data_IF_335122513960
#
_entry.id   IF_335122513960
#
_cell.length_a   1.000
_cell.length_b   1.000
_cell.length_c   1.000
_cell.angle_alpha   90.00
_cell.angle_beta   90.00
_cell.angle_gamma   90.00
#
_symmetry.space_group_name_H-M   'P 1'
#
loop_
_entity.id
_entity.type
_entity.pdbx_description
1 polymer ?
#
# COMPACT_ATOMS: atom_id res chain seq x y z
N UNK A 1 2.42 14.28 -32.50
CA UNK A 1 3.08 13.62 -30.70
C UNK A 1 2.84 12.17 -30.57
N UNK A 2 4.35 11.60 -29.78
CA UNK A 2 4.52 10.54 -30.19
C UNK A 2 4.25 9.53 -29.23
N UNK A 3 3.48 8.26 -30.08
CA UNK A 3 3.05 7.06 -28.93
C UNK A 3 4.07 6.50 -28.68
N UNK A 4 3.86 6.33 -27.20
CA UNK A 4 4.72 5.77 -26.57
C UNK A 4 4.08 4.21 -26.48
N UNK A 5 4.88 3.21 -26.58
CA UNK A 5 4.27 1.74 -26.68
C UNK A 5 5.13 1.14 -25.84
N UNK A 6 5.11 -0.07 -24.98
CA UNK A 6 5.42 -1.02 -24.03
C UNK A 6 4.52 -2.30 -23.73
N UNK A 7 5.29 -2.78 -23.61
CA UNK A 7 5.26 -4.45 -23.72
C UNK A 7 5.67 -5.08 -22.88
N UNK A 8 5.45 -6.14 -22.21
CA UNK A 8 5.53 -7.01 -21.53
C UNK A 8 5.19 -8.30 -21.50
N UNK A 9 5.70 -9.44 -21.67
CA UNK A 9 5.42 -10.95 -21.73
C UNK A 9 6.10 -11.94 -21.16
N UNK A 10 5.44 -12.98 -20.29
CA UNK A 10 6.07 -13.57 -19.88
C UNK A 10 5.19 -15.39 -20.12
N UNK A 11 6.12 -16.17 -20.20
CA UNK A 11 5.39 -17.60 -20.47
C UNK A 11 5.28 -18.36 -18.93
N UNK A 12 3.64 -18.54 -18.22
CA UNK A 12 3.51 -19.27 -17.24
C UNK A 12 3.32 -21.17 -18.27
N UNK A 13 3.89 -21.51 -17.22
CA UNK A 13 3.84 -23.20 -16.51
C UNK A 13 1.93 -23.50 -16.26
N UNK A 14 1.33 -23.21 -16.98
CA UNK A 14 0.03 -23.62 -16.06
C UNK A 14 -1.14 -23.11 -17.21
N UNK A 15 -2.34 -24.25 -17.37
CA UNK A 15 -3.20 -24.13 -18.13
C UNK A 15 -3.94 -22.35 -18.28
N UNK A 16 -4.31 -21.79 -19.21
CA UNK A 16 -4.94 -20.63 -19.54
C UNK A 16 -5.86 -20.15 -18.48
N UNK A 17 -6.49 -21.51 -18.95
CA UNK A 17 -7.99 -21.09 -17.96
C UNK A 17 -7.69 -20.62 -16.30
N UNK A 18 -6.69 -22.04 -15.75
CA UNK A 18 -6.13 -21.60 -14.43
C UNK A 18 -6.04 -20.16 -14.49
N UNK A 19 -5.17 -19.63 -15.31
CA UNK A 19 -4.46 -18.67 -15.06
C UNK A 19 -5.31 -17.05 -15.36
N UNK A 20 -6.10 -17.75 -16.58
CA UNK A 20 -7.50 -16.87 -17.11
C UNK A 20 -8.23 -16.46 -15.94
N UNK A 21 -8.83 -17.34 -14.37
CA UNK A 21 -9.89 -17.25 -13.46
C UNK A 21 -8.89 -16.21 -12.86
N UNK A 22 -7.46 -16.75 -12.83
CA UNK A 22 -6.89 -15.23 -11.63
C UNK A 22 -7.46 -13.98 -11.90
N UNK A 23 -7.01 -13.42 -13.30
CA UNK A 23 -7.19 -12.66 -14.25
C UNK A 23 -8.46 -12.05 -13.70
N UNK A 24 -9.37 -12.45 -13.85
CA UNK A 24 -10.92 -12.29 -13.74
C UNK A 24 -11.25 -11.68 -12.12
N UNK A 25 -10.12 -11.69 -11.16
CA UNK A 25 -10.54 -11.28 -10.36
C UNK A 25 -8.99 -9.86 -9.67
N UNK A 26 -8.46 -9.68 -10.72
CA UNK A 26 -8.01 -8.32 -10.38
C UNK A 26 -8.68 -7.10 -10.42
N UNK A 27 -8.62 -6.45 -8.88
CA UNK A 27 -8.73 -5.84 -8.36
C UNK A 27 -10.28 -5.88 -7.63
N UNK A 28 -10.65 -7.58 -7.14
CA UNK A 28 -11.57 -8.08 -6.52
C UNK A 28 -10.89 -8.06 -4.74
N UNK A 29 -11.75 -8.09 -4.06
CA UNK A 29 -11.35 -8.16 -2.50
C UNK A 29 -9.95 -8.68 -2.17
N UNK A 30 -9.57 -10.29 -2.72
CA UNK A 30 -8.61 -11.13 -2.35
C UNK A 30 -8.08 -10.97 -3.81
N UNK A 31 -7.75 -9.90 -4.52
CA UNK A 31 -7.41 -9.65 -5.71
C UNK A 31 -5.68 -10.64 -5.67
N UNK A 32 -5.31 -11.52 -6.19
CA UNK A 32 -4.53 -12.26 -6.02
C UNK A 32 -3.10 -12.38 -7.03
N UNK A 33 -3.55 -10.73 -7.74
CA UNK A 33 -2.10 -10.50 -9.04
C UNK A 33 -1.43 -9.19 -8.54
N UNK A 34 -2.77 -8.31 -8.28
CA UNK A 34 -2.20 -6.57 -7.94
C UNK A 34 -0.83 -6.58 -6.97
N UNK A 35 0.20 -6.12 -6.93
CA UNK A 35 1.07 -5.87 -6.24
C UNK A 35 1.09 -5.35 -5.24
N UNK A 36 -0.04 -5.58 -3.81
CA UNK A 36 -0.42 -4.64 -3.17
C UNK A 36 0.37 -5.72 -1.83
N UNK A 37 0.98 -5.11 -0.47
CA UNK A 37 0.84 -3.61 0.18
C UNK A 37 2.04 -2.55 -0.63
N UNK A 38 2.85 -3.56 -1.38
CA UNK A 38 3.78 -2.30 -1.70
C UNK A 38 3.45 -1.02 -3.04
N UNK A 39 2.33 -1.33 -3.59
CA UNK A 39 1.60 -0.45 -4.55
C UNK A 39 0.19 -0.19 -3.98
N UNK A 40 -0.15 0.75 -4.23
CA UNK A 40 -1.51 1.44 -3.64
C UNK A 40 -2.46 0.14 -4.63
N UNK A 41 -3.29 -0.37 -4.24
CA UNK A 41 -4.24 -1.25 -4.62
C UNK A 41 -4.79 -0.77 -5.89
N UNK A 42 -5.12 -2.13 -7.09
CA UNK A 42 -6.16 -1.75 -7.71
C UNK A 42 -7.68 -1.64 -7.32
N UNK A 43 -8.36 -1.22 -7.49
CA UNK A 43 -9.72 -1.39 -7.12
C UNK A 43 -10.86 -0.99 -8.41
N UNK A 44 -11.91 -1.33 -8.31
CA UNK A 44 -13.27 -1.20 -9.14
C UNK A 44 -14.08 -0.41 -8.39
N UNK A 45 -15.33 0.53 -9.04
CA UNK A 45 -16.71 0.61 -8.86
C UNK A 45 -17.36 -0.34 -8.13
N UNK A 46 -17.71 -1.62 -9.20
CA UNK A 46 -18.53 -2.66 -9.72
C UNK A 46 -17.44 -3.90 -10.21
N UNK A 47 -17.89 -5.42 -10.14
CA UNK A 47 -16.73 -6.40 -10.70
C UNK A 47 -16.65 -5.71 -12.10
N UNK A 48 -14.88 -6.55 -12.40
CA UNK A 48 -14.48 -6.41 -13.83
C UNK A 48 -15.58 -6.67 -14.65
N UNK A 49 -16.01 -5.62 -15.96
CA UNK A 49 -16.66 -5.41 -17.03
C UNK A 49 -16.72 -4.51 -17.63
N UNK A 50 -17.04 -4.05 -19.11
CA UNK A 50 -17.18 -3.33 -19.75
C UNK A 50 -17.83 -2.27 -19.04
N UNK A 51 -17.18 -0.94 -18.99
CA UNK A 51 -17.82 0.62 -18.13
C UNK A 51 -17.64 -0.18 -16.65
N UNK A 52 -16.86 -0.64 -16.23
CA UNK A 52 -16.09 -0.69 -14.72
C UNK A 52 -15.27 0.61 -14.72
N UNK A 53 -15.80 1.15 -13.91
CA UNK A 53 -14.32 2.64 -13.49
C UNK A 53 -13.67 2.61 -12.11
N UNK A 54 -12.41 2.24 -12.35
CA UNK A 54 -11.29 2.24 -11.62
C UNK A 54 -10.00 2.73 -11.44
N UNK A 55 -9.06 2.18 -10.65
CA UNK A 55 -7.90 2.57 -10.76
C UNK A 55 -6.90 2.23 -9.48
N UNK A 56 -5.53 2.78 -9.76
CA UNK A 56 -4.56 2.40 -8.70
C UNK A 56 -3.68 3.73 -8.30
N UNK A 57 -3.40 4.45 -7.00
CA UNK A 57 -2.70 5.23 -6.58
C UNK A 57 -3.40 6.62 -7.71
N UNK A 58 -3.12 7.43 -8.20
CA UNK A 58 -3.38 8.72 -8.85
C UNK A 58 -3.99 8.29 -10.06
N UNK A 59 -3.46 7.17 -10.54
CA UNK A 59 -4.18 6.58 -11.99
C UNK A 59 -5.68 5.79 -12.02
N UNK A 60 -5.98 6.48 -13.38
CA UNK A 60 -7.70 6.50 -13.25
C UNK A 60 -7.41 5.70 -14.92
N UNK A 61 -8.83 4.54 -14.44
CA UNK A 61 -8.83 4.04 -16.19
C UNK A 61 -10.47 3.72 -16.15
N UNK A 62 -11.27 3.48 -17.47
CA UNK A 62 -12.21 2.37 -17.44
C UNK A 62 -12.03 1.73 -18.03
N UNK A 63 -12.53 0.37 -17.73
CA UNK A 63 -12.98 -1.14 -18.58
C UNK A 63 -13.32 -0.49 -19.81
N UNK A 64 -12.68 -0.88 -21.23
CA UNK A 64 -12.97 -0.38 -22.40
C UNK A 64 -13.17 -2.21 -22.96
N UNK A 65 -12.64 -2.77 -22.90
CA UNK A 65 -13.01 -4.33 -23.19
C UNK A 65 -12.48 -5.40 -22.04
N UNK A 66 -13.58 -6.18 -22.44
CA UNK A 66 -13.26 -7.61 -21.61
C UNK A 66 -13.55 -8.96 -22.16
N UNK A 67 -12.84 -9.93 -21.84
CA UNK A 67 -13.26 -11.20 -22.19
C UNK A 67 -12.73 -11.94 -21.41
N UNK A 68 -13.82 -12.67 -20.42
CA UNK A 68 -13.59 -13.36 -19.21
C UNK A 68 -12.17 -14.04 -19.34
N UNK A 69 -11.33 -15.05 -18.76
CA UNK A 69 -9.97 -15.53 -18.91
C UNK A 69 -9.39 -14.94 -19.67
N UNK A 70 -9.30 -14.36 -20.54
CA UNK A 70 -8.55 -14.44 -22.04
C UNK A 70 -8.09 -12.88 -22.02
N UNK A 71 -8.95 -11.84 -21.54
CA UNK A 71 -8.19 -10.00 -21.86
C UNK A 71 -8.61 -9.13 -20.69
N UNK A 72 -8.44 -7.91 -19.99
CA UNK A 72 -8.90 -7.28 -20.16
C UNK A 72 -8.19 -5.86 -20.61
N UNK A 73 -8.71 -4.74 -21.05
CA UNK A 73 -8.09 -3.61 -21.49
C UNK A 73 -8.80 -2.20 -20.80
N UNK A 74 -7.94 -1.47 -20.43
CA UNK A 74 -8.17 -0.51 -19.38
C UNK A 74 -8.05 1.03 -20.43
N UNK A 75 -9.01 1.89 -20.62
CA UNK A 75 -8.73 3.19 -20.91
C UNK A 75 -8.38 4.29 -20.10
N UNK A 76 -7.34 5.12 -20.18
CA UNK A 76 -6.85 6.10 -18.95
C UNK A 76 -7.97 7.13 -19.43
N UNK A 77 -8.41 7.35 -18.40
CA UNK A 77 -9.02 8.79 -18.05
C UNK A 77 -8.84 10.15 -17.31
N UNK A 78 -7.78 10.06 -17.22
CA UNK A 78 -7.07 10.75 -16.40
C UNK A 78 -6.41 12.03 -17.40
N UNK A 79 -7.12 12.13 -18.44
CA UNK A 79 -6.48 13.07 -19.50
C UNK A 79 -5.71 12.80 -20.44
N UNK A 80 -5.19 11.57 -20.46
CA UNK A 80 -4.09 11.27 -21.49
C UNK A 80 -5.07 9.90 -22.20
N UNK A 81 -4.85 10.25 -23.62
CA UNK A 81 -5.29 9.42 -24.61
C UNK A 81 -4.45 7.64 -24.68
N UNK A 82 -4.94 6.78 -24.32
CA UNK A 82 -4.20 5.56 -24.39
C UNK A 82 -4.96 4.50 -23.56
N UNK A 83 -4.62 3.76 -23.14
CA UNK A 83 -4.74 2.30 -22.56
C UNK A 83 -3.88 1.46 -22.48
N UNK A 84 -3.86 0.37 -21.32
CA UNK A 84 -3.27 -1.08 -21.41
C UNK A 84 -4.08 -2.05 -21.02
N UNK A 85 -3.73 -3.21 -22.02
CA UNK A 85 -4.33 -4.42 -21.59
C UNK A 85 -3.44 -5.51 -20.89
N UNK A 86 -4.09 -6.78 -20.55
CA UNK A 86 -3.59 -7.66 -20.07
C UNK A 86 -4.16 -8.63 -20.25
N UNK A 87 -3.59 -9.26 -21.18
CA UNK A 87 -3.86 -10.65 -22.22
C UNK A 87 -3.36 -12.39 -21.72
N UNK A 88 -3.85 -13.37 -21.79
CA UNK A 88 -3.92 -14.62 -21.49
C UNK A 88 -4.20 -15.49 -22.78
N UNK A 89 -2.54 -15.71 -23.08
CA UNK A 89 -3.13 -16.67 -25.08
C UNK A 89 -2.79 -17.79 -24.32
N UNK A 90 -3.23 -19.17 -24.88
CA UNK A 90 -2.95 -20.83 -24.56
C UNK A 90 -1.75 -21.17 -25.51
N UNK A 91 -0.80 -21.91 -25.13
CA UNK A 91 0.49 -22.27 -26.47
C UNK A 91 0.29 -23.64 -25.84
N UNK A 92 -0.36 -24.09 -24.90
CA UNK A 92 -0.40 -25.54 -25.35
C UNK A 92 -1.01 -25.82 -24.11
N UNK A 93 -1.54 -27.11 -23.22
CA UNK A 93 -2.91 -27.61 -22.28
C UNK A 93 -2.27 -27.15 -21.05
N UNK A 94 -1.10 -27.69 -20.83
CA UNK A 94 -0.16 -26.74 -19.51
C UNK A 94 0.91 -25.65 -19.49
N UNK A 95 0.62 -24.73 -20.95
CA UNK A 95 1.41 -23.40 -20.64
C UNK A 95 0.81 -22.48 -21.39
N UNK A 96 0.65 -21.61 -20.81
CA UNK A 96 0.11 -20.16 -21.82
C UNK A 96 1.04 -18.74 -21.49
N UNK A 97 0.95 -17.95 -22.70
CA UNK A 97 1.30 -16.66 -22.67
C UNK A 97 0.32 -15.38 -21.71
N UNK A 98 0.93 -14.85 -20.60
CA UNK A 98 0.43 -13.61 -20.52
C UNK A 98 1.06 -12.48 -21.00
N UNK A 99 0.77 -11.44 -21.69
CA UNK A 99 0.92 -10.45 -22.20
C UNK A 99 0.39 -9.08 -21.44
N UNK A 100 1.49 -7.76 -21.17
CA UNK A 100 1.31 -6.36 -21.13
C UNK A 100 1.26 -5.45 -22.04
N UNK A 101 0.76 -4.93 -22.74
CA UNK A 101 0.41 -3.91 -23.60
C UNK A 101 0.04 -2.43 -23.33
N UNK A 102 1.41 -1.72 -23.03
CA UNK A 102 0.93 -0.29 -22.93
C UNK A 102 0.98 0.53 -24.26
N UNK A 103 0.11 1.54 -24.93
CA UNK A 103 0.03 2.42 -25.64
C UNK A 103 -0.67 3.47 -25.11
N UNK A 104 0.04 4.41 -25.21
CA UNK A 104 -0.51 5.95 -24.60
C UNK A 104 0.18 6.89 -25.84
N UNK A 105 -0.66 8.18 -25.90
CA UNK A 105 -0.08 9.51 -26.60
C UNK A 105 -0.28 10.76 -25.83
N UNK A 106 0.62 10.25 -25.01
CA UNK A 106 1.21 11.35 -24.16
C UNK A 106 1.19 13.42 -24.65
N UNK A 107 1.17 14.21 -23.74
CA UNK A 107 1.86 15.53 -24.18
C UNK A 107 2.72 15.59 -24.19
N UNK A 108 4.40 15.84 -24.86
CA UNK A 108 5.48 15.63 -25.27
C UNK A 108 5.81 16.01 -23.61
N UNK A 109 6.06 16.82 -23.44
CA UNK A 109 6.07 16.98 -21.91
C UNK A 109 6.03 15.61 -20.79
N UNK A 110 4.91 15.14 -20.99
CA UNK A 110 4.75 13.82 -20.17
C UNK A 110 5.33 13.02 -20.75
N UNK A 111 5.83 12.71 -21.86
CA UNK A 111 6.58 11.87 -23.11
C UNK A 111 7.84 11.27 -22.26
N UNK A 112 8.60 12.76 -22.00
CA UNK A 112 9.93 12.84 -21.64
C UNK A 112 9.67 11.77 -19.77
N UNK A 113 8.76 13.31 -18.89
CA UNK A 113 8.38 12.74 -17.73
C UNK A 113 8.12 10.57 -17.60
N UNK A 114 7.80 10.35 -18.46
CA UNK A 114 7.53 8.95 -18.77
C UNK A 114 8.81 8.20 -18.86
N UNK A 115 9.43 8.59 -19.66
CA UNK A 115 10.77 7.70 -20.42
C UNK A 115 12.05 8.26 -18.77
N UNK A 116 11.75 9.31 -18.15
CA UNK A 116 12.72 9.48 -17.00
C UNK A 116 12.23 9.46 -15.65
N UNK A 117 11.23 8.96 -15.40
CA UNK A 117 10.85 8.49 -13.94
C UNK A 117 9.46 7.60 -14.24
N UNK A 118 8.23 7.26 -15.14
CA UNK A 118 7.71 6.72 -14.41
C UNK A 118 7.68 4.94 -15.22
N UNK A 119 8.25 4.90 -16.31
CA UNK A 119 8.35 3.50 -17.28
C UNK A 119 9.10 2.56 -16.09
N UNK A 120 10.41 3.31 -15.45
CA UNK A 120 11.01 2.32 -14.52
C UNK A 120 10.14 1.58 -13.30
N UNK A 121 9.22 2.60 -13.06
CA UNK A 121 8.57 1.87 -12.01
C UNK A 121 6.94 1.34 -12.66
N UNK A 122 6.49 1.74 -13.97
CA UNK A 122 5.54 0.99 -14.42
C UNK A 122 5.80 -0.66 -14.96
N UNK A 123 7.14 -0.89 -15.39
CA UNK A 123 7.78 -1.85 -15.89
C UNK A 123 8.06 -2.82 -14.51
N UNK A 124 8.52 -2.23 -13.12
CA UNK A 124 8.32 -3.08 -11.82
C UNK A 124 7.45 -3.48 -11.64
N UNK A 125 6.33 -2.52 -11.69
CA UNK A 125 4.57 -2.96 -11.13
C UNK A 125 4.14 -4.22 -12.07
N UNK A 126 4.34 -3.80 -13.91
CA UNK A 126 3.91 -4.72 -14.20
C UNK A 126 4.53 -6.31 -13.87
N UNK A 127 5.77 -6.53 -14.25
CA UNK A 127 6.94 -7.48 -13.80
C UNK A 127 6.41 -7.94 -12.70
N UNK A 128 6.02 -7.63 -11.85
CA UNK A 128 5.60 -7.88 -10.10
C UNK A 128 4.25 -8.45 -9.82
N UNK A 129 3.26 -7.97 -11.22
CA UNK A 129 1.97 -8.84 -11.34
C UNK A 129 2.17 -10.02 -11.79
N UNK A 130 3.40 -10.37 -12.89
CA UNK A 130 3.37 -11.37 -14.03
C UNK A 130 4.36 -11.95 -12.55
N UNK A 131 5.09 -12.06 -11.53
CA UNK A 131 5.17 -13.17 -10.48
C UNK A 131 4.63 -12.99 -9.74
N UNK A 132 3.06 -12.76 -9.24
CA UNK A 132 2.09 -12.96 -8.66
C UNK A 132 1.17 -13.86 -8.73
N UNK A 133 1.58 -13.62 -10.90
CA UNK A 133 0.53 -14.76 -11.41
C UNK A 133 1.54 -16.23 -11.76
N UNK A 134 2.33 -16.18 -11.56
CA UNK A 134 3.57 -16.70 -11.67
C UNK A 134 3.07 -17.67 -10.60
N UNK A 135 3.29 -17.50 -9.04
CA UNK A 135 3.45 -17.90 -7.59
C UNK A 135 1.68 -18.32 -7.62
N UNK A 136 0.67 -17.76 -8.26
CA UNK A 136 -0.81 -18.42 -8.12
C UNK A 136 -1.10 -19.12 -8.46
N UNK A 137 -0.31 -19.69 -9.72
CA UNK A 137 -0.69 -20.62 -10.45
C UNK A 137 0.65 -21.87 -10.30
N UNK A 138 0.87 -21.39 -10.03
CA UNK A 138 2.84 -22.95 -9.92
C UNK A 138 2.86 -22.72 -8.83
N UNK A 139 2.65 -22.24 -7.81
CA UNK A 139 3.20 -22.03 -6.31
C UNK A 139 4.83 -21.80 -6.28
N UNK A 140 5.44 -21.36 -7.23
CA UNK A 140 6.66 -20.42 -7.52
C UNK A 140 6.78 -19.47 -8.35
N UNK A 141 8.02 -18.57 -7.88
CA UNK A 141 8.29 -17.48 -9.24
C UNK A 141 10.09 -18.08 -9.59
N UNK A 142 10.27 -18.07 -10.90
CA UNK A 142 11.34 -18.89 -11.29
C UNK A 142 12.30 -17.71 -11.25
N UNK A 143 11.86 -16.84 -11.52
CA UNK A 143 12.64 -15.53 -11.65
C UNK A 143 12.32 -14.00 -11.00
N UNK A 144 12.36 -13.55 -9.74
CA UNK A 144 11.52 -12.73 -9.42
C UNK A 144 11.98 -11.58 -9.52
N UNK A 145 11.34 -10.30 -9.71
CA UNK A 145 12.32 -8.88 -10.37
C UNK A 145 12.36 -8.36 -9.07
N UNK A 146 13.27 -7.50 -9.31
CA UNK A 146 13.97 -6.65 -8.30
C UNK A 146 14.00 -5.46 -8.57
N UNK A 147 13.58 -4.49 -7.50
CA UNK A 147 12.81 -3.02 -7.28
C UNK A 147 14.55 -2.28 -7.71
N UNK A 148 15.15 -1.76 -8.78
CA UNK A 148 15.96 -0.84 -8.78
C UNK A 148 16.31 -0.14 -7.72
N UNK A 149 17.20 0.66 -7.03
CA UNK A 149 17.36 1.61 -6.45
C UNK A 149 16.63 2.76 -6.52
N UNK A 150 15.80 3.59 -8.10
CA UNK A 150 15.51 4.37 -8.35
C UNK A 150 14.05 4.34 -8.12
N UNK A 151 13.89 2.51 -8.61
CA UNK A 151 12.36 2.41 -8.32
C UNK A 151 11.98 2.53 -6.87
N UNK A 152 12.61 2.22 -6.02
CA UNK A 152 12.99 1.96 -4.49
C UNK A 152 12.76 3.37 -3.56
N UNK A 153 13.19 4.02 -4.43
CA UNK A 153 13.27 5.83 -4.23
C UNK A 153 11.94 6.32 -4.69
N UNK A 154 11.27 6.16 -5.68
CA UNK A 154 10.27 6.95 -6.33
C UNK A 154 9.35 6.07 -5.73
N UNK A 155 8.89 4.61 -4.81
CA UNK A 155 8.14 3.84 -4.16
C UNK A 155 8.10 4.76 -2.96
N UNK A 156 8.80 5.17 -2.33
CA UNK A 156 9.23 5.99 -0.69
C UNK A 156 8.51 7.24 -1.26
N UNK A 157 8.46 8.10 -2.36
CA UNK A 157 8.60 9.13 -2.46
C UNK A 157 6.76 9.70 -2.77
N UNK A 158 6.65 8.40 -3.38
CA UNK A 158 5.21 8.08 -3.78
C UNK A 158 4.05 7.74 -2.82
N UNK A 159 4.71 7.06 -1.20
CA UNK A 159 4.45 6.21 0.02
C UNK A 159 3.16 7.81 0.11
N UNK A 160 1.96 6.80 0.86
CA UNK A 160 0.86 7.81 1.04
C UNK A 160 1.73 8.43 2.49
N UNK A 161 0.89 9.47 2.74
CA UNK A 161 1.19 10.02 3.94
C UNK A 161 -0.04 10.58 5.46
N UNK A 162 0.53 10.21 6.22
CA UNK A 162 -0.30 9.72 7.51
C UNK A 162 -2.00 11.18 7.46
N UNK A 163 -2.56 11.23 7.54
CA UNK A 163 -4.02 12.15 7.88
C UNK A 163 -3.90 12.85 9.18
N UNK A 164 -4.13 14.00 9.49
CA UNK A 164 -4.48 13.77 10.98
C UNK A 164 -6.01 14.11 11.27
N UNK A 165 -6.48 13.26 12.44
CA UNK A 165 -7.25 12.70 13.31
C UNK A 165 -7.72 13.32 14.30
N UNK A 166 -9.03 13.37 14.76
CA UNK A 166 -8.91 13.65 16.33
C UNK A 166 -8.85 11.64 16.71
N UNK A 167 -8.01 11.64 18.62
CA UNK A 167 -7.63 10.92 19.02
C UNK A 167 -9.35 9.86 18.76
N UNK A 168 -9.43 8.33 18.16
CA UNK A 168 -10.57 7.79 17.87
C UNK A 168 -11.17 7.61 19.41
N UNK A 169 -12.65 7.11 19.23
CA UNK A 169 -12.99 6.82 20.82
C UNK A 169 -12.58 5.66 21.35
N UNK A 170 -12.43 4.55 19.80
CA UNK A 170 -11.63 3.24 20.39
C UNK A 170 -10.49 3.22 21.01
N UNK A 171 -9.07 4.47 20.94
CA UNK A 171 -8.11 4.25 21.77
C UNK A 171 -8.52 4.47 23.59
N UNK A 172 -8.87 3.23 23.84
CA UNK A 172 -9.44 3.64 24.81
C UNK A 172 -8.29 3.63 26.22
N UNK A 173 -6.96 3.06 25.86
CA UNK A 173 -6.03 3.11 26.77
C UNK A 173 -5.33 4.18 27.14
N UNK A 174 -5.16 4.97 25.85
CA UNK A 174 -5.15 6.91 25.12
C UNK A 174 -5.81 7.60 26.41
N UNK A 175 -7.15 7.20 25.86
CA UNK A 175 -7.94 8.54 26.76
C UNK A 175 -7.93 7.92 28.31
N UNK A 176 -7.38 7.01 28.73
CA UNK A 176 -7.35 6.30 30.06
C UNK A 176 -6.25 6.80 30.45
N UNK A 177 -4.79 7.22 30.24
CA UNK A 177 -3.65 7.21 30.05
C UNK A 177 -3.53 8.18 31.48
N UNK A 178 -3.93 9.31 31.61
CA UNK A 178 -4.04 10.39 32.58
C UNK A 178 -5.38 10.81 32.89
N UNK A 179 -5.60 11.04 34.22
CA UNK A 179 -6.76 12.19 35.24
C UNK A 179 -6.93 13.47 33.98
N UNK A 180 -5.74 13.51 33.61
CA UNK A 180 -5.69 14.91 32.67
C UNK A 180 -4.53 14.88 31.60
N UNK A 181 -5.37 15.23 30.40
CA UNK A 181 -4.47 15.31 28.70
C UNK A 181 -4.35 16.56 29.12
N UNK A 182 -3.03 16.92 28.80
CA UNK A 182 -2.33 18.80 28.19
C UNK A 182 -2.54 19.06 27.51
N UNK A 183 -2.14 17.49 25.88
CA UNK A 183 -2.02 17.60 24.91
C UNK A 183 -2.71 16.62 24.52
N UNK A 184 -2.72 16.23 23.05
CA UNK A 184 -3.27 15.26 22.41
C UNK A 184 -3.24 15.72 20.75
N UNK A 185 -2.67 14.33 20.39
CA UNK A 185 -3.07 14.37 18.72
C UNK A 185 -3.11 12.88 17.83
N UNK A 186 -3.10 13.06 16.79
CA UNK A 186 -3.21 11.56 15.93
C UNK A 186 -3.27 11.74 14.79
N UNK A 187 -2.54 10.70 14.05
CA UNK A 187 -2.32 10.42 12.30
C UNK A 187 -2.66 9.09 12.04
N UNK A 188 -3.71 9.44 10.66
CA UNK A 188 -4.02 8.24 10.91
C UNK A 188 -3.42 7.40 9.20
N UNK A 189 -3.18 6.13 9.01
CA UNK A 189 -3.36 5.58 7.45
C UNK A 189 -3.88 4.36 7.33
N UNK A 190 -4.05 4.33 6.26
CA UNK A 190 -5.40 2.78 5.58
C UNK A 190 -4.32 1.57 5.83
N UNK A 191 -4.85 0.36 5.90
CA UNK A 191 -4.09 -0.56 6.30
C UNK A 191 -4.16 -1.34 4.60
N UNK A 192 -3.01 -1.64 4.31
CA UNK A 192 -3.48 -2.25 2.80
C UNK A 192 -3.49 -3.64 2.67
N UNK A 193 -4.24 -4.96 1.82
CA UNK A 193 -3.93 -5.88 1.86
C UNK A 193 -2.75 -6.64 2.87
N UNK A 194 -2.92 -7.59 3.31
CA UNK A 194 -1.81 -8.43 4.07
C UNK A 194 -0.67 -7.68 5.05
N UNK A 195 -1.17 -6.31 5.02
CA UNK A 195 -0.25 -6.29 6.16
C UNK A 195 -1.20 -6.35 7.84
N UNK A 196 -0.26 -6.44 8.55
CA UNK A 196 -0.78 -7.03 9.82
C UNK A 196 -1.65 -6.52 10.63
N UNK A 197 -3.01 -6.88 10.79
CA UNK A 197 -3.89 -6.23 11.99
C UNK A 197 -3.72 -5.67 13.52
N UNK A 198 -2.59 -7.01 14.21
CA UNK A 198 -2.49 -6.62 14.95
C UNK A 198 -1.63 -6.07 15.99
N UNK A 199 -2.29 -5.06 16.86
CA UNK A 199 -1.56 -3.92 17.23
C UNK A 199 -0.10 -3.94 17.63
N UNK A 200 0.45 -5.42 18.27
CA UNK A 200 1.70 -5.62 18.69
C UNK A 200 2.74 -5.86 17.14
N UNK A 201 2.05 -5.99 16.70
CA UNK A 201 3.39 -5.65 14.80
C UNK A 201 3.49 -4.20 14.93
N UNK A 202 3.16 -2.86 15.62
CA UNK A 202 3.46 -1.96 15.30
C UNK A 202 3.96 -1.31 16.75
N UNK A 203 4.45 -2.14 17.60
CA UNK A 203 5.31 -1.65 18.73
C UNK A 203 6.48 -1.02 18.48
N UNK A 204 7.09 -1.44 17.49
CA UNK A 204 8.10 -0.85 16.67
C UNK A 204 8.31 0.53 16.24
N UNK A 205 6.66 1.27 15.82
CA UNK A 205 6.87 2.58 15.35
C UNK A 205 7.38 3.49 15.71
N UNK A 206 7.98 3.79 16.83
CA UNK A 206 8.64 4.78 17.52
C UNK A 206 10.53 4.09 17.73
N UNK A 207 10.79 3.46 16.85
CA UNK A 207 12.19 3.03 16.79
C UNK A 207 12.94 4.45 17.46
N UNK A 208 14.14 3.76 18.06
CA UNK A 208 14.97 4.54 18.46
C UNK A 208 15.13 5.07 19.76
N UNK A 209 13.43 5.11 20.43
CA UNK A 209 13.35 4.81 22.14
C UNK A 209 12.38 3.62 22.44
N UNK A 210 13.39 3.01 23.41
CA UNK A 210 12.71 1.45 24.05
C UNK A 210 11.82 2.31 25.38
N UNK A 211 10.48 2.28 24.40
CA UNK A 211 9.70 3.02 25.24
C UNK A 211 8.68 2.16 25.91
N UNK A 212 8.41 1.26 27.36
CA UNK A 212 8.02 0.42 27.66
C UNK A 212 6.66 0.46 27.61
N UNK A 213 5.71 -0.73 27.25
CA UNK A 213 4.56 -1.16 27.02
C UNK A 213 3.92 -0.78 28.42
N UNK A 214 3.11 0.24 28.60
CA UNK A 214 2.19 0.76 29.64
C UNK A 214 0.76 -0.39 29.34
N UNK A 215 0.21 -0.45 28.24
CA UNK A 215 -0.62 -1.60 28.28
C UNK A 215 -1.26 -1.95 27.43
N UNK A 216 -2.10 -3.05 27.12
CA UNK A 216 -2.61 -3.86 25.64
C UNK A 216 -4.03 -4.11 25.76
N UNK A 217 -4.67 -4.00 24.39
CA UNK A 217 -6.21 -4.58 24.34
C UNK A 217 -5.61 -5.66 22.73
N UNK A 218 -6.84 -5.69 22.33
CA UNK A 218 -7.18 -6.75 20.97
C UNK A 218 -6.49 -5.91 19.72
N UNK A 219 -7.13 -4.24 20.41
CA UNK A 219 -7.24 -3.46 18.99
C UNK A 219 -6.22 -1.94 19.68
N UNK A 220 -5.29 -2.15 20.71
CA UNK A 220 -4.64 -0.82 20.92
C UNK A 220 -3.38 -1.72 21.68
N UNK A 221 -2.10 -0.82 21.71
CA UNK A 221 -1.21 -0.87 22.04
C UNK A 221 -0.53 0.69 22.76
N UNK A 222 -0.51 0.23 24.03
CA UNK A 222 0.19 2.32 24.78
C UNK A 222 1.59 1.64 25.04
N UNK A 223 2.29 2.89 24.46
CA UNK A 223 3.76 2.73 24.92
C UNK A 223 3.93 3.92 25.98
N UNK A 224 4.86 4.15 26.65
CA UNK A 224 5.60 5.18 26.94
C UNK A 224 6.05 5.50 28.22
N UNK A 225 6.58 6.55 28.92
CA UNK A 225 7.24 6.66 30.22
C UNK A 225 7.31 7.98 30.75
N UNK A 226 7.21 7.87 32.16
CA UNK A 226 6.88 8.93 32.96
C UNK A 226 8.21 9.96 33.28
N UNK A 227 8.46 10.95 32.78
CA UNK A 227 9.83 11.96 33.24
C UNK A 227 9.39 12.91 33.88
N UNK A 228 10.32 13.81 34.48
CA UNK A 228 10.76 14.77 35.66
C UNK A 228 9.83 15.84 35.03
N UNK A 229 9.48 16.26 34.14
CA UNK A 229 8.81 17.21 32.99
C UNK A 229 7.34 16.84 32.05
N UNK A 230 7.29 15.82 31.76
CA UNK A 230 6.21 15.31 31.52
C UNK A 230 6.18 14.34 31.66
N UNK A 231 4.49 13.35 31.30
CA UNK A 231 4.14 11.75 31.59
C UNK A 231 4.06 11.62 29.84
N UNK A 232 4.59 11.00 29.30
CA UNK A 232 4.30 10.54 27.77
C UNK A 232 3.58 9.16 27.46
N UNK A 233 2.45 9.28 26.56
CA UNK A 233 1.92 7.67 26.23
C UNK A 233 1.78 8.09 24.32
N UNK A 234 2.30 7.02 23.46
CA UNK A 234 1.85 7.09 22.13
C UNK A 234 1.00 5.41 22.28
N UNK A 235 0.00 5.80 21.65
CA UNK A 235 -1.21 4.60 20.98
C UNK A 235 -1.13 4.39 19.84
N UNK A 236 -0.79 2.73 19.61
CA UNK A 236 -1.13 2.90 18.60
C UNK A 236 -2.33 1.76 18.49
N UNK A 237 -3.61 2.21 17.78
CA UNK A 237 -4.68 1.83 17.59
C UNK A 237 -5.09 0.90 16.43
N UNK A 238 -5.30 0.09 16.08
CA UNK A 238 -5.69 -1.03 14.59
C UNK A 238 -6.90 -1.29 14.64
N UNK A 239 -7.37 -0.84 13.80
CA UNK A 239 -9.22 -1.11 14.09
C UNK A 239 -9.58 -0.46 12.48
N UNK A 240 -10.72 -0.98 12.35
CA UNK A 240 -11.26 -0.81 11.17
C UNK A 240 -10.80 -0.15 9.70
N UNK A 241 -9.95 -1.72 9.64
CA UNK A 241 -8.67 -1.61 8.60
C UNK A 241 -8.00 -0.37 8.53
N UNK A 242 -7.91 0.33 9.46
CA UNK A 242 -6.76 1.39 9.65
C UNK A 242 -6.01 1.81 11.22
N UNK A 243 -4.60 2.48 11.11
CA UNK A 243 -3.61 2.64 12.01
C UNK A 243 -3.53 3.49 12.56
N UNK A 244 -3.92 4.16 13.22
CA UNK A 244 -3.98 5.29 14.21
C UNK A 244 -2.82 5.38 14.92
N UNK A 245 -1.85 6.13 14.91
CA UNK A 245 -0.76 6.77 16.09
C UNK A 245 -1.30 7.97 16.59
N UNK A 246 -1.43 7.80 17.54
CA UNK A 246 -2.46 8.77 18.79
C UNK A 246 -0.84 9.23 19.89
N UNK A 247 -0.98 10.48 20.66
CA UNK A 247 0.27 10.68 21.69
C UNK A 247 -0.69 11.58 22.48
N UNK A 248 -0.48 10.97 23.73
CA UNK A 248 -1.17 11.94 24.81
C UNK A 248 -0.21 11.97 25.93
N UNK A 249 -0.23 13.52 26.41
CA UNK A 249 0.66 14.13 27.60
C UNK A 249 0.22 14.48 28.88
N UNK A 250 0.73 14.92 29.74
CA UNK A 250 0.50 15.38 30.72
C UNK A 250 1.59 16.20 31.28
N UNK A 251 1.51 17.65 31.30
CA UNK A 251 2.69 18.40 31.56
C UNK A 251 2.52 19.02 33.28
N UNK A 252 4.16 18.40 33.82
CA UNK A 252 4.79 18.76 35.07
C UNK A 252 5.05 20.43 34.92
N UNK A 253 4.76 20.59 36.70
CA UNK A 253 5.34 22.31 36.84
C UNK A 253 4.54 23.65 35.46
N UNK A 254 5.90 24.89 35.77
CA UNK A 254 6.16 25.13 34.12
C UNK A 254 7.16 24.79 33.34
N UNK A 255 8.29 24.34 33.66
CA UNK A 255 9.30 24.20 32.94
C UNK A 255 8.76 22.97 32.11
N UNK A 256 7.66 21.75 32.59
CA UNK A 256 6.96 20.74 31.17
C UNK A 256 6.60 21.66 30.65
N UNK A 257 5.66 22.77 30.48
CA UNK A 257 5.39 23.56 29.71
C UNK A 257 5.87 24.25 28.80
N UNK A 258 7.37 24.59 29.22
CA UNK A 258 8.22 25.83 28.44
C UNK A 258 8.77 24.85 27.55
N UNK A 259 9.52 23.25 27.83
CA UNK A 259 9.90 22.47 27.21
C UNK A 259 8.40 22.14 26.13
N UNK A 260 7.46 21.75 26.61
CA UNK A 260 6.71 21.00 25.63
C UNK A 260 6.29 22.22 24.56
N UNK A 261 6.27 23.14 24.93
CA UNK A 261 5.89 24.57 23.98
C UNK A 261 6.65 24.23 22.69
N UNK A 262 8.18 23.93 22.92
CA UNK A 262 9.03 23.53 21.57
C UNK A 262 9.09 22.49 21.16
N UNK A 263 8.58 21.38 22.10
CA UNK A 263 8.20 20.26 21.40
C UNK A 263 7.00 19.95 20.71
N UNK A 264 6.45 20.30 20.88
CA UNK A 264 4.67 20.40 20.11
C UNK A 264 4.48 21.08 18.61
N UNK A 265 5.60 21.70 18.12
CA UNK A 265 5.99 22.18 16.75
C UNK A 265 6.56 21.24 15.81
N UNK A 266 7.02 20.49 16.58
CA UNK A 266 8.59 19.07 15.81
C UNK A 266 7.17 18.06 16.05
N UNK A 267 6.68 17.56 17.08
CA UNK A 267 6.50 16.31 17.17
C UNK A 267 5.22 15.55 15.90
N UNK A 268 4.50 16.64 15.46
CA UNK A 268 3.95 16.47 14.78
C UNK A 268 4.16 15.82 13.39
N UNK A 269 5.28 16.28 12.98
CA UNK A 269 6.05 16.18 11.97
C UNK A 269 7.00 14.65 12.19
N UNK A 270 7.30 14.44 13.61
CA UNK A 270 8.09 13.06 14.07
C UNK A 270 7.16 11.95 13.31
N UNK A 271 6.14 12.05 14.66
CA UNK A 271 5.00 11.19 14.46
C UNK A 271 4.41 11.25 13.45
N UNK A 272 4.19 12.28 12.52
CA UNK A 272 3.97 11.56 10.78
C UNK A 272 5.04 10.85 10.01
N UNK A 273 6.15 10.89 10.24
CA UNK A 273 7.91 10.31 9.61
C UNK A 273 7.41 8.92 10.09
N UNK A 274 7.30 9.04 11.64
CA UNK A 274 7.19 7.25 12.14
C UNK A 274 6.74 6.39 11.67
N UNK A 275 5.04 6.56 11.79
CA UNK A 275 3.82 6.39 11.39
C UNK A 275 4.09 6.01 9.62
N UNK A 276 4.68 6.73 8.94
CA UNK A 276 4.96 6.40 7.14
C UNK A 276 6.13 5.43 7.23
N UNK A 277 6.74 5.74 8.31
CA UNK A 277 8.11 4.77 7.36
C UNK A 277 7.89 3.63 8.24
N UNK A 278 7.07 3.51 9.44
CA UNK A 278 6.97 2.02 10.01
C UNK A 278 6.49 1.04 8.95
N UNK A 279 4.77 2.24 8.63
CA UNK A 279 3.95 1.48 7.98
C UNK A 279 4.74 0.86 6.45
N UNK A 280 5.47 1.93 5.75
CA UNK A 280 6.11 1.03 4.55
C UNK A 280 6.87 0.01 4.36
N UNK A 281 7.22 0.29 5.94
CA UNK A 281 8.20 -1.12 6.53
C UNK A 281 7.31 -2.71 6.62
N UNK A 282 6.36 -2.08 7.11
CA UNK A 282 5.48 -3.49 6.79
C UNK A 282 4.50 -3.82 5.71
N UNK A 283 4.39 -2.37 5.16
CA UNK A 283 4.02 -2.89 3.97
C UNK A 283 5.04 -3.85 2.76
N UNK A 284 6.49 -3.52 3.07
CA UNK A 284 7.60 -4.27 2.12
C UNK A 284 7.75 -5.79 3.09
N UNK A 285 7.33 -6.14 3.94
CA UNK A 285 7.86 -7.10 4.78
C UNK A 285 6.56 -8.39 4.77
N UNK A 286 5.10 -7.66 4.30
CA UNK A 286 3.89 -8.08 4.06
C UNK A 286 3.79 -9.15 2.97
N UNK A 287 3.07 -10.04 3.07
CA UNK A 287 2.94 -11.30 1.85
C UNK A 287 2.27 -10.47 0.63
N UNK A 288 3.20 -11.34 -0.19
CA UNK A 288 2.27 -10.47 -2.11
C UNK A 288 1.01 -11.45 -2.05
N UNK A 289 0.35 -10.56 -2.79
CA UNK A 289 -0.83 -11.34 -3.89
C UNK A 289 -0.62 -12.23 -4.03
N UNK A 290 0.11 -12.76 -5.20
CA UNK A 290 0.34 -14.17 -5.33
C UNK A 290 0.55 -15.51 -3.87
N UNK A 291 1.50 -14.78 -3.15
CA UNK A 291 1.56 -15.52 -1.74
C UNK A 291 0.08 -15.82 -0.91
N UNK A 292 -0.59 -14.45 -0.96
CA UNK A 292 -2.16 -14.80 -0.05
C UNK A 292 -2.75 -15.51 -1.10
N UNK A 293 -2.87 -15.60 -1.97
CA UNK A 293 -3.30 -16.49 -3.13
C UNK A 293 -3.28 -17.67 -2.74
N UNK A 294 -2.27 -17.97 -2.69
CA UNK A 294 -1.53 -19.24 -2.69
C UNK A 294 -1.81 -20.18 -1.35
N UNK A 295 -1.51 -19.37 -0.46
CA UNK A 295 -1.96 -20.18 1.03
C UNK A 295 -3.44 -20.18 1.08
N UNK A 296 -5.13 -19.25 0.37
CA UNK A 296 -6.13 -20.24 0.52
C UNK A 296 -6.43 -20.70 -0.74
N UNK A 297 -5.40 -21.50 -1.39
CA UNK A 297 -6.09 -22.70 -1.88
C UNK A 297 -5.62 -23.57 -1.60
#
# INVERSE_FOLDING_TARGET
>A
MRTVRDVHARTVHAPAAAVGALLDRLGAADDPLFPTPVWPPMRFDRPLGVGADGGHGFIRYRVTAYEPGRRIRFGFTGGEDGWHEIAVRPLGPDSCRVEHVLESRPRPARAVLWSLAFRAVHDTVVEEIFDNIERAATGRVTAPVRRSPRVRLFNRLLWDRPRAVELPAAARLAHRAFPRTDFQDAWQMDLLPGMPQEPEAWEGVLRGASFPVAGRTDTEILLGEDARHLDFRASVLVADGRVTLGTVVRLHRTTGRLYFAVVRRVHPFMARLMLRRFHRRLALAAPTAGERAAARG
#
